data_IF_250705880831
#
_entry.id   IF_250705880831
#
_cell.length_a   1.000
_cell.length_b   1.000
_cell.length_c   1.000
_cell.angle_alpha   90.00
_cell.angle_beta   90.00
_cell.angle_gamma   90.00
#
_symmetry.space_group_name_H-M   'P 1'
#
loop_
_entity.id
_entity.type
_entity.pdbx_description
1 polymer ?
#
# COMPACT_ATOMS: atom_id res chain seq x y z
N UNK A 1 -1.76 -5.21 23.60
CA UNK A 1 -0.47 -5.21 23.32
C UNK A 1 -0.06 -3.86 25.10
N UNK A 2 1.38 -4.00 25.11
CA UNK A 2 1.94 -3.44 25.99
C UNK A 2 2.64 -2.24 26.19
N UNK A 3 3.58 -1.28 26.60
CA UNK A 3 3.86 0.32 27.44
C UNK A 3 4.67 0.44 26.03
N UNK A 4 4.96 -0.06 24.72
CA UNK A 4 5.43 1.07 23.80
C UNK A 4 4.14 1.22 22.36
N UNK A 5 3.27 -0.11 22.64
CA UNK A 5 2.26 -0.19 21.32
C UNK A 5 0.85 -0.33 21.64
N UNK A 6 0.18 -0.04 21.02
CA UNK A 6 -1.09 0.13 20.82
C UNK A 6 -1.80 -0.99 20.35
N UNK A 7 -3.00 -1.86 21.96
CA UNK A 7 -3.69 -2.71 21.72
C UNK A 7 -4.90 -2.48 20.36
N UNK A 8 -4.87 -3.47 19.46
CA UNK A 8 -6.05 -3.53 18.47
C UNK A 8 -6.67 -4.55 18.78
N UNK A 9 -7.78 -4.65 19.76
CA UNK A 9 -8.87 -5.69 19.42
C UNK A 9 -10.10 -5.70 18.94
N UNK A 10 -10.58 -6.00 17.50
CA UNK A 10 -11.09 -6.44 16.51
C UNK A 10 -11.72 -7.35 16.33
N UNK A 11 -13.94 -6.64 16.48
CA UNK A 11 -14.72 -7.77 16.66
C UNK A 11 -14.73 -8.43 15.13
N UNK A 12 -14.17 -8.12 14.59
CA UNK A 12 -14.30 -8.43 12.99
C UNK A 12 -13.69 -9.91 12.98
N UNK A 13 -14.40 -10.93 12.28
CA UNK A 13 -13.67 -12.46 11.99
C UNK A 13 -12.94 -12.43 10.92
N UNK A 14 -11.61 -12.60 10.89
CA UNK A 14 -10.63 -12.57 9.20
C UNK A 14 -10.26 -11.05 8.98
N UNK A 15 -9.84 -9.85 9.56
CA UNK A 15 -9.92 -8.88 9.13
C UNK A 15 -8.31 -8.88 8.63
N UNK A 16 -8.02 -8.43 7.54
CA UNK A 16 -6.31 -7.97 7.28
C UNK A 16 -6.23 -6.83 7.69
N UNK A 17 -5.19 -6.57 8.02
CA UNK A 17 -4.61 -5.53 8.64
C UNK A 17 -3.43 -5.03 7.73
N UNK A 18 -3.29 -3.66 7.42
CA UNK A 18 -2.32 -2.80 6.57
C UNK A 18 -1.28 -2.09 7.70
N UNK A 19 0.07 -2.72 7.99
CA UNK A 19 0.88 -2.12 9.12
C UNK A 19 1.64 -1.41 8.01
N UNK A 20 2.26 -0.11 8.86
CA UNK A 20 3.23 0.31 8.12
C UNK A 20 4.01 0.39 9.81
N UNK A 21 5.41 -0.29 9.75
CA UNK A 21 6.61 0.24 10.56
C UNK A 21 7.43 0.48 10.35
N UNK A 22 8.92 0.86 11.08
CA UNK A 22 10.22 1.30 10.45
C UNK A 22 10.45 0.70 8.87
N UNK A 23 10.84 -0.45 9.35
CA UNK A 23 10.86 -1.22 7.94
C UNK A 23 10.03 -1.06 6.66
N UNK A 24 8.87 -0.87 7.00
CA UNK A 24 7.89 -0.18 5.93
C UNK A 24 8.59 0.70 4.92
N UNK A 25 8.40 1.87 6.03
CA UNK A 25 8.83 3.38 5.65
C UNK A 25 10.74 3.07 4.81
N UNK A 26 11.53 1.90 5.59
CA UNK A 26 12.45 1.91 4.50
C UNK A 26 12.68 1.06 2.95
N UNK A 27 11.63 0.37 3.07
CA UNK A 27 11.88 -0.81 2.05
C UNK A 27 10.14 -0.38 1.32
N UNK A 28 9.64 0.81 1.45
CA UNK A 28 8.05 1.24 0.51
C UNK A 28 7.34 0.23 0.27
N UNK A 29 7.46 -0.58 1.80
CA UNK A 29 6.43 -2.62 1.75
C UNK A 29 5.52 -1.89 2.68
N UNK A 30 4.19 -2.38 2.37
CA UNK A 30 3.36 -2.52 2.85
C UNK A 30 3.10 -3.61 3.95
N UNK A 31 3.39 -4.07 5.11
CA UNK A 31 2.96 -5.19 6.11
C UNK A 31 1.24 -5.43 5.92
N UNK A 32 0.70 -6.33 4.85
CA UNK A 32 -0.44 -6.81 5.36
C UNK A 32 -0.69 -8.02 5.79
N UNK A 33 -0.98 -8.34 7.58
CA UNK A 33 -1.26 -9.19 7.98
C UNK A 33 -2.71 -9.36 8.49
N UNK A 34 -2.64 -10.51 9.40
CA UNK A 34 -3.89 -11.35 9.87
C UNK A 34 -3.14 -12.04 11.11
N UNK A 35 -3.86 -11.58 12.24
CA UNK A 35 -3.68 -11.68 13.51
C UNK A 35 -4.44 -12.83 14.06
N UNK A 36 -4.31 -13.80 14.98
CA UNK A 36 -4.91 -14.64 15.81
C UNK A 36 -5.45 -13.89 16.73
N UNK A 37 -6.54 -14.27 17.36
CA UNK A 37 -7.35 -14.09 18.53
C UNK A 37 -6.29 -13.33 20.00
N UNK A 38 -5.20 -13.69 20.14
CA UNK A 38 -4.11 -14.01 21.05
C UNK A 38 -3.12 -13.03 20.53
N UNK A 39 -3.57 -12.02 19.38
CA UNK A 39 -2.48 -10.91 19.12
C UNK A 39 -1.62 -11.60 18.22
N UNK A 40 -0.91 -13.09 18.31
CA UNK A 40 0.31 -13.27 17.12
C UNK A 40 -0.85 -13.07 15.80
N UNK A 41 0.74 -13.08 15.07
CA UNK A 41 0.41 -13.25 13.72
C UNK A 41 0.38 -14.84 12.89
N UNK A 42 -0.73 -14.89 12.14
CA UNK A 42 -1.35 -15.79 11.80
C UNK A 42 -0.80 -15.98 10.39
N UNK A 43 -1.15 -15.29 9.91
CA UNK A 43 -0.13 -14.81 8.04
C UNK A 43 -0.39 -13.26 7.91
N UNK A 44 0.73 -13.65 6.96
CA UNK A 44 1.70 -12.13 7.19
C UNK A 44 2.49 -11.88 5.24
N UNK A 45 2.28 -11.05 4.53
CA UNK A 45 3.13 -10.80 3.57
C UNK A 45 3.26 -9.21 3.14
N UNK A 46 4.10 -8.98 2.37
CA UNK A 46 4.75 -7.56 2.21
C UNK A 46 3.91 -7.33 0.57
N UNK A 47 3.79 -6.14 0.98
CA UNK A 47 2.98 -5.63 -0.52
C UNK A 47 3.33 -3.91 -0.76
N UNK A 48 3.41 -3.94 -2.19
CA UNK A 48 3.48 -2.28 -2.20
C UNK A 48 2.51 -1.99 -2.54
N UNK A 49 2.38 -0.38 -2.40
CA UNK A 49 0.93 0.52 -1.68
C UNK A 49 0.16 0.02 -3.23
N UNK A 50 0.50 0.14 -4.39
CA UNK A 50 -0.07 -0.14 -5.54
C UNK A 50 -0.51 -1.38 -6.00
N UNK A 51 0.00 -2.17 -5.48
CA UNK A 51 -0.53 -3.97 -5.16
C UNK A 51 -1.58 -4.09 -4.87
N UNK A 52 -2.27 -3.24 -3.46
CA UNK A 52 -3.22 -3.61 -2.60
C UNK A 52 -4.54 -3.12 -2.87
N UNK A 53 -5.08 -2.58 -4.30
CA UNK A 53 -6.17 -2.63 -4.67
C UNK A 53 -6.76 -3.69 -5.19
N UNK A 54 -6.13 -4.84 -5.76
CA UNK A 54 -6.38 -6.03 -5.41
C UNK A 54 -6.74 -7.18 -4.25
N UNK A 55 -5.56 -6.49 -3.51
CA UNK A 55 -5.97 -7.38 -2.10
C UNK A 55 -7.38 -6.91 -1.43
N UNK A 56 -7.77 -5.57 -1.38
CA UNK A 56 -8.92 -5.11 -0.99
C UNK A 56 -10.21 -5.68 -2.07
N UNK A 57 -10.02 -5.98 -3.32
CA UNK A 57 -11.22 -6.71 -4.72
C UNK A 57 -11.48 -7.91 -3.55
N UNK A 58 -10.65 -8.53 -3.93
CA UNK A 58 -10.77 -10.02 -3.68
C UNK A 58 -10.84 -10.54 -2.56
N UNK A 59 -10.33 -9.41 -0.86
CA UNK A 59 -10.69 -9.97 0.11
C UNK A 59 -12.49 -9.13 0.97
N UNK A 60 -12.37 -7.49 0.37
CA UNK A 60 -13.62 -7.36 0.38
C UNK A 60 -14.73 -7.60 -0.57
N UNK A 61 -14.61 -7.82 -1.06
CA UNK A 61 -15.32 -8.24 -2.31
C UNK A 61 -15.69 -10.00 -2.45
N UNK A 62 -14.72 -10.82 -2.95
CA UNK A 62 -14.61 -12.05 -2.05
C UNK A 62 -14.85 -12.49 -0.95
N UNK A 63 -14.63 -11.72 0.08
CA UNK A 63 -14.71 -12.44 1.17
C UNK A 63 -13.27 -13.61 1.49
N UNK A 64 -12.21 -13.32 0.66
CA UNK A 64 -11.12 -13.95 0.61
C UNK A 64 -10.13 -13.89 1.78
N UNK A 65 -9.62 -15.41 2.31
CA UNK A 65 -8.68 -15.06 3.84
C UNK A 65 -7.07 -14.54 2.92
N UNK A 66 -6.53 -14.24 3.95
CA UNK A 66 -5.34 -13.76 3.46
C UNK A 66 -4.18 -14.88 3.30
N UNK A 67 -4.87 -15.98 3.59
CA UNK A 67 -4.12 -16.91 3.19
C UNK A 67 -4.06 -17.37 1.92
N UNK A 68 -5.36 -17.62 1.31
CA UNK A 68 -5.45 -17.87 0.14
C UNK A 68 -4.86 -16.44 -0.93
N UNK A 69 -4.83 -15.54 -0.58
CA UNK A 69 -4.73 -14.25 -1.25
C UNK A 69 -2.92 -14.69 -1.79
N UNK A 70 -2.18 -14.96 -0.52
CA UNK A 70 -1.32 -15.08 -0.61
C UNK A 70 -0.62 -16.54 -1.77
N UNK A 71 -1.52 -17.51 -1.46
CA UNK A 71 -1.43 -19.10 -2.22
C UNK A 71 -1.49 -18.37 -3.76
N UNK A 72 -2.51 -17.54 -3.93
CA UNK A 72 -2.83 -17.54 -5.29
C UNK A 72 -2.08 -16.26 -5.71
N UNK A 73 -1.21 -15.47 -5.17
CA UNK A 73 -0.26 -14.41 -5.51
C UNK A 73 -1.38 -13.47 -6.18
N UNK A 74 -2.37 -12.95 -5.66
CA UNK A 74 -2.77 -11.71 -5.61
C UNK A 74 -2.18 -10.53 -4.88
N UNK A 75 -2.38 -9.69 -5.40
CA UNK A 75 -0.90 -8.33 -5.09
C UNK A 75 -0.20 -8.34 -5.78
N UNK A 76 0.55 -9.38 -6.31
CA UNK A 76 1.56 -10.05 -6.80
C UNK A 76 2.79 -11.07 -6.10
N UNK A 77 3.25 -11.81 -6.67
CA UNK A 77 4.06 -12.51 -6.20
C UNK A 77 5.66 -11.67 -5.69
N UNK A 78 6.34 -12.28 -5.19
CA UNK A 78 7.72 -11.99 -4.43
C UNK A 78 8.39 -10.74 -5.47
N UNK A 79 8.45 -11.04 -6.70
CA UNK A 79 9.58 -10.49 -8.15
C UNK A 79 8.46 -9.00 -7.86
N UNK A 80 7.52 -8.86 -8.00
CA UNK A 80 6.59 -7.76 -8.03
C UNK A 80 6.89 -6.52 -6.45
N UNK A 81 6.95 -7.52 -5.74
CA UNK A 81 6.96 -7.20 -4.55
C UNK A 81 8.33 -6.74 -3.84
N UNK A 82 9.46 -6.54 -4.19
CA UNK A 82 10.41 -6.18 -4.49
C UNK A 82 10.67 -4.92 -3.08
N UNK A 83 11.70 -4.43 -2.38
CA UNK A 83 12.14 -2.98 -2.05
C UNK A 83 12.25 -1.81 -2.74
N UNK A 84 11.25 -0.71 -2.58
CA UNK A 84 11.87 0.23 -3.24
C UNK A 84 12.93 1.30 -3.18
N UNK A 85 13.19 1.07 -4.42
CA UNK A 85 14.61 1.32 -4.04
C UNK A 85 14.89 2.68 -3.80
N UNK A 86 14.12 3.87 -4.22
CA UNK A 86 14.94 5.26 -3.25
C UNK A 86 13.18 5.56 -3.14
N UNK A 87 12.70 6.15 -2.31
CA UNK A 87 11.49 6.56 -1.60
C UNK A 87 11.66 7.80 -1.52
N UNK A 88 12.62 8.53 -1.20
CA UNK A 88 13.16 9.84 -1.75
C UNK A 88 12.66 11.16 -2.91
N UNK A 89 12.48 9.88 -4.18
CA UNK A 89 11.95 10.62 -5.23
C UNK A 89 10.45 10.52 -5.38
N UNK A 90 10.27 12.10 -5.80
CA UNK A 90 8.42 12.30 -5.72
C UNK A 90 7.86 11.24 -6.73
N UNK A 91 6.85 11.03 -5.99
CA UNK A 91 6.11 9.84 -6.17
C UNK A 91 5.55 9.54 -7.61
N UNK A 92 5.89 10.20 -8.72
CA UNK A 92 5.72 10.21 -10.20
C UNK A 92 7.02 9.22 -10.66
N UNK A 93 8.22 9.68 -10.33
CA UNK A 93 9.26 9.26 -10.55
C UNK A 93 9.49 7.94 -10.03
N UNK A 94 8.74 7.44 -8.51
CA UNK A 94 8.83 6.23 -8.24
C UNK A 94 8.11 5.63 -9.10
N UNK A 95 6.86 5.54 -9.27
CA UNK A 95 5.79 5.02 -9.85
C UNK A 95 6.57 4.78 -11.85
N UNK A 96 7.04 5.85 -12.41
CA UNK A 96 7.57 5.52 -13.70
C UNK A 96 8.91 4.62 -13.73
N UNK A 97 9.48 5.03 -12.41
CA UNK A 97 10.93 3.81 -12.18
C UNK A 97 10.52 2.54 -12.38
N UNK A 98 9.20 2.01 -11.83
CA UNK A 98 8.73 1.10 -11.35
C UNK A 98 7.92 0.17 -13.02
N UNK A 99 7.66 1.40 -13.47
CA UNK A 99 7.02 1.04 -14.80
C UNK A 99 7.91 0.56 -15.96
N UNK A 100 9.03 1.49 -15.83
CA UNK A 100 10.47 0.78 -16.90
C UNK A 100 11.03 -0.28 -16.48
N UNK A 101 10.86 -0.61 -15.26
CA UNK A 101 11.52 -2.02 -14.93
C UNK A 101 10.33 -3.22 -15.10
N UNK A 102 9.40 -2.74 -15.27
CA UNK A 102 8.43 -3.93 -15.77
C UNK A 102 8.36 -4.68 -14.47
N UNK A 103 8.15 -4.06 -13.85
CA UNK A 103 7.80 -4.63 -11.87
C UNK A 103 6.34 -4.67 -11.77
N UNK A 104 5.47 -3.34 -12.54
CA UNK A 104 3.80 -3.82 -12.14
C UNK A 104 3.18 -5.36 -12.65
N UNK A 105 2.58 -5.61 -11.40
CA UNK A 105 1.83 -6.64 -11.95
C UNK A 105 1.30 -6.82 -13.32
N UNK A 106 0.31 -5.73 -13.57
CA UNK A 106 -0.28 -5.43 -14.73
C UNK A 106 0.29 -4.58 -15.45
N UNK A 107 0.59 -4.85 -16.44
CA UNK A 107 1.22 -3.88 -17.38
C UNK A 107 0.85 -2.87 -18.18
N UNK A 108 -0.49 -3.22 -18.37
CA UNK A 108 -1.18 -1.83 -18.50
C UNK A 108 -2.02 -0.27 -17.50
N UNK A 109 -0.81 -0.95 -16.26
CA UNK A 109 -1.26 0.15 -15.19
C UNK A 109 -0.71 1.58 -15.48
N UNK A 110 -1.51 2.51 -16.12
CA UNK A 110 -2.06 3.87 -16.48
C UNK A 110 -0.55 4.37 -17.22
N UNK A 111 0.14 5.49 -16.94
CA UNK A 111 1.14 6.28 -17.39
C UNK A 111 1.21 7.58 -16.35
N UNK A 112 2.22 8.09 -16.62
CA UNK A 112 2.71 9.79 -15.84
C UNK A 112 1.58 10.08 -15.71
N UNK A 113 1.01 10.74 -17.13
CA UNK A 113 -0.24 11.40 -16.35
C UNK A 113 -1.35 10.90 -16.11
N UNK A 114 -2.01 9.46 -16.10
CA UNK A 114 -2.98 9.50 -15.55
C UNK A 114 -2.54 9.06 -14.10
N UNK A 115 -1.78 9.12 -13.79
CA UNK A 115 -1.35 8.87 -12.46
C UNK A 115 -1.06 10.24 -11.92
N UNK A 116 -0.21 11.28 -12.56
CA UNK A 116 -0.75 12.66 -11.66
C UNK A 116 -2.54 13.01 -11.92
N UNK A 117 -3.12 12.54 -12.78
CA UNK A 117 -4.65 13.02 -12.49
C UNK A 117 -5.28 12.09 -11.12
N UNK A 118 -5.22 11.03 -10.98
CA UNK A 118 -5.52 10.23 -9.96
C UNK A 118 -5.37 10.81 -8.74
N UNK A 119 -3.57 11.05 -8.45
CA UNK A 119 -3.27 11.46 -6.95
C UNK A 119 -3.80 12.74 -7.18
N UNK A 120 -3.31 13.75 -8.10
CA UNK A 120 -4.54 14.91 -7.55
C UNK A 120 -5.49 15.08 -7.28
N UNK A 121 -6.76 14.18 -7.96
CA UNK A 121 -7.71 13.64 -7.97
C UNK A 121 -8.31 13.13 -6.66
N UNK A 122 -7.36 12.19 -5.54
CA UNK A 122 -7.40 11.63 -4.44
C UNK A 122 -6.26 12.93 -3.19
N UNK A 123 -5.52 13.61 -3.91
CA UNK A 123 -4.56 14.59 -3.01
C UNK A 123 -4.55 15.73 -3.55
N UNK A 124 -5.72 16.72 -3.92
CA UNK A 124 -5.67 17.81 -4.06
C UNK A 124 -4.19 18.73 -3.82
N UNK A 125 -3.57 18.94 -4.76
CA UNK A 125 -2.56 20.05 -4.94
C UNK A 125 -1.12 19.66 -4.17
N UNK A 126 -0.99 18.10 -3.44
CA UNK A 126 0.18 17.29 -2.96
C UNK A 126 0.93 17.32 -4.17
N UNK A 127 0.93 17.45 -5.10
CA UNK A 127 2.05 16.86 -6.48
C UNK A 127 2.56 18.68 -6.97
N UNK A 128 2.04 19.27 -6.18
CA UNK A 128 2.41 21.12 -6.35
C UNK A 128 3.42 20.69 -5.03
N UNK A 129 3.27 20.74 -3.96
CA UNK A 129 3.49 20.38 -2.92
C UNK A 129 4.90 20.09 -3.01
N UNK A 130 4.92 18.34 -3.16
CA UNK A 130 6.01 17.98 -3.83
C UNK A 130 7.17 18.10 -4.59
N UNK A 131 6.61 18.76 -5.85
CA UNK A 131 7.42 19.64 -6.42
C UNK A 131 8.29 20.95 -6.01
N UNK A 132 7.52 21.25 -4.98
CA UNK A 132 8.32 22.35 -4.33
C UNK A 132 9.23 22.10 -3.22
N UNK A 133 9.32 21.07 -2.62
CA UNK A 133 9.70 19.94 -1.57
C UNK A 133 8.84 20.60 -0.08
N UNK A 134 7.56 20.27 0.04
CA UNK A 134 7.29 20.83 0.80
C UNK A 134 5.82 19.86 1.07
N UNK A 135 6.15 18.49 0.96
CA UNK A 135 4.86 17.29 0.79
C UNK A 135 4.66 17.37 1.73
N UNK A 136 5.48 17.70 3.67
CA UNK A 136 5.23 17.73 5.11
C UNK A 136 3.69 18.97 4.88
N UNK A 137 4.08 20.02 4.10
CA UNK A 137 2.64 20.45 4.43
C UNK A 137 1.24 20.24 4.27
N UNK A 138 0.90 18.89 3.51
CA UNK A 138 0.08 18.50 3.01
C UNK A 138 -0.72 17.89 4.35
N UNK A 139 -1.63 18.44 4.55
CA UNK A 139 -2.93 17.81 5.46
C UNK A 139 -3.66 16.85 5.05
N UNK A 140 -3.50 15.96 5.60
CA UNK A 140 -4.10 14.39 5.49
C UNK A 140 -5.71 14.55 5.77
N UNK A 141 -6.29 15.62 6.45
CA UNK A 141 -7.55 15.75 6.42
C UNK A 141 -8.17 15.90 4.93
N UNK A 142 -7.20 16.51 3.92
CA UNK A 142 -7.82 17.26 2.68
C UNK A 142 -7.51 16.09 1.54
N UNK A 143 -7.47 14.85 1.89
CA UNK A 143 -7.46 13.97 1.06
C UNK A 143 -8.99 13.25 0.57
N UNK A 144 -9.32 13.56 -0.64
CA UNK A 144 -10.64 13.50 -1.32
C UNK A 144 -11.56 12.10 -0.99
N UNK A 145 -12.76 11.97 -0.60
CA UNK A 145 -13.76 10.63 -0.21
C UNK A 145 -13.82 10.69 -1.76
N UNK A 146 -13.13 9.64 -2.53
CA UNK A 146 -13.48 8.47 -3.52
C UNK A 146 -14.60 7.66 -3.50
N UNK A 147 -15.65 8.45 -4.53
CA UNK A 147 -16.89 7.46 -4.68
C UNK A 147 -16.71 6.30 -5.67
#
# INVERSE_FOLDING_TARGET
MTRAGTALFTTEYNSIWYVLDAESLETGLINVVQFKPNGEINHSTQRRPFNLAQIMTFHIGNGWPLKELIQSGIGGRSHHNQPMMDLDLPILDILQTVKDRGEFQDTAWGDREMWAREIDGAAPGYLQLEGDGREEEFELERLAELE
#
